data_IF_464182019077
#
_entry.id   IF_464182019077
#
_cell.length_a   1.000
_cell.length_b   1.000
_cell.length_c   1.000
_cell.angle_alpha   90.00
_cell.angle_beta   90.00
_cell.angle_gamma   90.00
#
_symmetry.space_group_name_H-M   'P 1'
#
loop_
_entity.id
_entity.type
_entity.pdbx_description
1 polymer ?
#
# COMPACT_ATOMS: atom_id res chain seq x y z
N UNK A 1 57.94 -65.69 25.96
CA UNK A 1 58.82 -64.47 25.39
C UNK A 1 57.33 -63.65 25.33
N UNK A 2 57.63 -62.24 25.21
CA UNK A 2 56.51 -61.19 24.83
C UNK A 2 55.21 -61.31 25.17
N UNK A 3 54.50 -61.14 26.33
CA UNK A 3 53.74 -59.43 26.56
C UNK A 3 52.53 -59.64 25.76
N UNK A 4 50.99 -59.59 25.93
CA UNK A 4 50.64 -58.45 27.44
C UNK A 4 49.90 -56.86 26.09
N UNK A 5 48.88 -56.84 26.68
CA UNK A 5 47.72 -57.19 27.22
C UNK A 5 46.56 -56.01 26.53
N UNK A 6 45.00 -56.54 26.85
CA UNK A 6 43.99 -55.70 26.49
C UNK A 6 43.69 -54.78 27.62
N UNK A 7 42.66 -53.25 26.97
CA UNK A 7 42.02 -52.88 27.76
C UNK A 7 42.24 -52.32 29.27
N UNK A 8 42.40 -51.46 29.55
CA UNK A 8 41.24 -50.52 30.57
C UNK A 8 41.13 -49.04 30.28
N UNK A 9 39.20 -48.29 29.93
CA UNK A 9 39.45 -47.26 30.08
C UNK A 9 39.33 -46.92 31.51
N UNK A 10 38.75 -45.66 32.39
CA UNK A 10 38.70 -44.16 31.91
C UNK A 10 39.16 -43.31 32.78
N UNK A 11 39.70 -41.64 32.61
CA UNK A 11 39.57 -41.02 33.79
C UNK A 11 38.79 -39.89 33.44
N UNK A 12 37.70 -39.23 33.90
CA UNK A 12 37.15 -38.14 34.13
C UNK A 12 37.82 -37.30 35.34
N UNK A 13 38.52 -36.54 35.07
CA UNK A 13 38.68 -35.48 36.15
C UNK A 13 37.95 -33.95 36.03
N UNK A 14 37.77 -33.69 37.01
CA UNK A 14 36.82 -32.05 37.04
C UNK A 14 37.60 -30.92 37.33
N UNK A 15 37.36 -30.05 36.64
CA UNK A 15 37.88 -29.03 37.60
C UNK A 15 36.35 -27.41 38.21
N UNK A 16 36.01 -27.41 38.96
CA UNK A 16 35.06 -25.62 39.12
C UNK A 16 36.21 -24.92 39.33
N UNK A 17 35.62 -23.64 38.92
CA UNK A 17 35.71 -22.14 39.69
C UNK A 17 34.64 -21.42 39.33
N UNK A 18 34.28 -20.34 40.29
CA UNK A 18 33.08 -19.64 39.89
C UNK A 18 34.05 -18.09 39.94
N UNK A 19 33.25 -17.10 39.20
CA UNK A 19 33.74 -15.60 38.77
C UNK A 19 34.30 -14.50 39.90
N UNK A 20 35.03 -13.78 39.19
CA UNK A 20 35.79 -12.86 39.65
C UNK A 20 34.89 -11.44 40.01
N UNK A 21 34.36 -10.93 40.83
CA UNK A 21 32.67 -9.72 41.07
C UNK A 21 34.04 -8.63 40.68
N UNK A 22 33.70 -7.73 39.94
CA UNK A 22 34.01 -6.51 39.53
C UNK A 22 32.94 -5.46 40.49
N UNK A 23 33.79 -5.12 41.51
CA UNK A 23 33.06 -3.56 42.57
C UNK A 23 34.09 -2.35 42.11
N UNK A 24 33.65 -1.40 42.31
CA UNK A 24 33.97 -0.27 41.85
C UNK A 24 35.82 0.54 41.92
N UNK A 25 36.07 1.37 41.07
CA UNK A 25 36.85 2.26 41.11
C UNK A 25 37.28 2.98 40.01
N UNK A 26 36.58 4.60 40.48
CA UNK A 26 37.03 5.67 39.29
C UNK A 26 38.45 6.30 40.71
N UNK A 27 39.37 7.39 40.06
CA UNK A 27 39.30 8.33 39.17
C UNK A 27 39.91 8.87 38.47
N UNK A 28 39.60 10.31 37.49
CA UNK A 28 40.65 11.34 37.60
C UNK A 28 41.18 11.35 36.82
N UNK A 29 41.55 12.81 35.92
CA UNK A 29 42.48 13.65 35.41
C UNK A 29 43.28 12.87 33.63
N UNK A 30 42.92 13.54 32.55
CA UNK A 30 43.88 14.75 31.83
C UNK A 30 44.51 14.45 30.86
N UNK A 31 44.50 15.13 29.87
CA UNK A 31 43.97 15.84 28.91
C UNK A 31 44.56 16.14 27.31
N UNK A 32 44.19 17.01 26.50
CA UNK A 32 44.16 16.93 25.55
C UNK A 32 44.18 16.42 24.32
N UNK A 33 44.10 16.48 22.51
CA UNK A 33 43.59 17.71 22.03
C UNK A 33 42.88 17.64 20.53
N UNK A 34 42.11 18.53 20.10
CA UNK A 34 41.72 18.90 18.75
C UNK A 34 40.47 17.26 18.29
N UNK A 35 39.69 17.96 17.00
CA UNK A 35 39.17 18.99 16.50
C UNK A 35 37.20 19.10 16.29
N UNK A 36 37.14 19.91 15.59
CA UNK A 36 36.04 20.60 15.56
C UNK A 36 34.23 19.55 14.75
N UNK A 37 33.10 20.23 14.75
CA UNK A 37 32.84 21.09 14.94
C UNK A 37 31.45 21.29 15.80
N UNK A 38 31.11 22.67 16.20
CA UNK A 38 29.68 23.13 16.65
C UNK A 38 28.52 22.24 16.31
N UNK A 39 27.88 21.92 17.91
CA UNK A 39 26.79 23.41 18.90
C UNK A 39 25.83 23.30 17.83
N UNK A 40 24.43 23.14 18.83
CA UNK A 40 23.82 24.15 19.52
C UNK A 40 22.39 23.67 19.93
N UNK A 41 23.07 23.17 21.70
CA UNK A 41 21.20 23.03 22.23
C UNK A 41 21.55 24.71 23.24
N UNK A 42 20.30 25.24 22.44
CA UNK A 42 19.52 26.63 22.71
C UNK A 42 18.21 26.49 22.86
N UNK A 43 17.78 26.46 24.16
CA UNK A 43 16.56 27.33 24.60
C UNK A 43 15.52 27.36 24.06
N UNK A 44 14.16 27.09 24.86
CA UNK A 44 13.34 27.81 24.55
C UNK A 44 12.74 29.41 24.61
N UNK A 45 12.21 29.59 23.55
CA UNK A 45 11.71 30.98 23.19
C UNK A 45 10.28 30.88 22.51
N UNK A 46 9.28 31.59 22.96
CA UNK A 46 8.06 31.79 21.87
C UNK A 46 7.32 30.96 21.88
N UNK A 47 5.87 30.54 22.49
CA UNK A 47 4.74 30.52 22.05
C UNK A 47 4.90 31.84 20.91
N UNK A 48 4.54 31.97 19.49
CA UNK A 48 3.91 33.20 18.62
C UNK A 48 2.62 33.00 18.74
N UNK A 49 1.56 33.21 19.30
CA UNK A 49 0.34 33.50 19.06
C UNK A 49 0.76 34.70 17.84
N UNK A 50 -0.63 34.58 16.74
CA UNK A 50 -1.01 35.72 16.37
C UNK A 50 -1.39 35.17 14.61
N UNK A 51 -2.58 34.92 14.90
CA UNK A 51 -3.85 34.31 13.26
C UNK A 51 -2.55 34.67 12.05
N UNK A 52 -2.72 33.13 11.47
CA UNK A 52 -2.79 33.21 10.10
C UNK A 52 -3.96 32.92 9.79
N UNK A 53 -4.30 32.69 8.26
CA UNK A 53 -5.42 33.00 7.92
C UNK A 53 -5.63 31.92 6.80
N UNK A 54 -6.81 31.39 7.49
CA UNK A 54 -7.22 30.38 6.71
C UNK A 54 -8.14 30.33 5.65
N UNK A 55 -7.20 30.40 4.71
CA UNK A 55 -7.56 30.46 3.15
C UNK A 55 -8.23 28.96 2.54
N UNK A 56 -9.45 29.35 3.36
CA UNK A 56 -10.36 28.00 3.42
C UNK A 56 -11.15 27.54 1.88
N UNK A 57 -10.01 27.01 0.91
CA UNK A 57 -10.47 26.73 -0.68
C UNK A 57 -10.04 25.51 -0.88
N UNK A 58 -9.13 24.05 0.40
CA UNK A 58 -9.68 23.24 0.01
C UNK A 58 -10.78 22.22 0.16
N UNK A 59 -11.12 21.71 -1.20
CA UNK A 59 -11.99 20.56 -1.09
C UNK A 59 -12.31 19.29 -0.17
N UNK A 60 -11.25 19.23 0.67
CA UNK A 60 -10.64 17.77 1.23
C UNK A 60 -11.52 18.26 3.07
N UNK A 61 -11.58 19.42 3.60
CA UNK A 61 -12.16 19.67 4.76
C UNK A 61 -13.52 20.06 4.74
N UNK A 62 -14.15 20.07 3.54
CA UNK A 62 -15.93 20.22 3.20
C UNK A 62 -15.82 18.79 2.86
N UNK A 63 -15.61 17.75 2.58
CA UNK A 63 -15.94 16.50 2.44
C UNK A 63 -16.35 15.93 3.44
N UNK A 64 -17.59 15.21 3.55
CA UNK A 64 -18.73 14.18 5.23
C UNK A 64 -18.74 13.00 4.53
N UNK A 65 -18.10 12.20 5.21
CA UNK A 65 -18.31 10.87 4.92
C UNK A 65 -20.07 10.47 5.80
N UNK A 66 -20.35 10.27 5.47
CA UNK A 66 -22.08 9.44 5.91
C UNK A 66 -21.95 7.80 5.87
N UNK A 67 -22.14 7.56 7.01
CA UNK A 67 -21.93 5.52 7.07
C UNK A 67 -22.98 5.32 7.70
N UNK A 68 -23.06 3.97 7.40
CA UNK A 68 -24.51 3.05 8.15
C UNK A 68 -25.73 3.44 7.46
N UNK A 69 -25.91 4.39 6.37
CA UNK A 69 -27.11 4.52 6.07
C UNK A 69 -28.11 3.68 5.59
N UNK A 70 -29.25 3.77 5.55
CA UNK A 70 -30.20 2.48 5.13
C UNK A 70 -30.52 2.28 3.81
N UNK A 71 -30.54 1.48 2.98
CA UNK A 71 -30.45 0.99 1.49
C UNK A 71 -31.62 1.40 0.54
N UNK A 72 -32.31 1.92 1.18
CA UNK A 72 -34.09 2.52 1.16
C UNK A 72 -33.61 4.52 0.70
N UNK A 73 -32.37 4.82 1.62
CA UNK A 73 -32.06 6.28 1.68
C UNK A 73 -31.36 6.46 -0.23
N UNK A 74 -31.47 7.43 -0.90
CA UNK A 74 -31.07 7.48 -1.88
C UNK A 74 -30.33 9.04 -2.11
N UNK A 75 -29.49 9.64 -3.28
CA UNK A 75 -29.24 10.92 -2.67
C UNK A 75 -29.55 12.26 -2.62
N UNK A 76 -31.08 12.15 -3.05
CA UNK A 76 -32.08 13.24 -2.96
C UNK A 76 -32.44 13.33 -1.46
N UNK A 77 -33.20 12.71 -0.48
CA UNK A 77 -32.94 12.05 0.46
C UNK A 77 -31.95 12.51 1.77
N UNK A 78 -30.27 12.01 1.42
CA UNK A 78 -29.45 12.74 1.97
C UNK A 78 -29.30 13.85 1.65
N UNK A 79 -29.36 14.50 0.36
CA UNK A 79 -29.48 16.22 0.42
C UNK A 79 -30.41 16.97 1.17
N UNK A 80 -31.54 16.34 1.08
CA UNK A 80 -32.53 16.99 1.90
C UNK A 80 -31.92 17.40 3.64
N UNK A 81 -32.02 16.08 4.11
CA UNK A 81 -31.21 15.94 5.24
C UNK A 81 -30.19 16.42 5.64
N UNK A 82 -29.23 16.42 5.19
CA UNK A 82 -27.90 17.54 5.18
C UNK A 82 -28.36 18.70 5.12
N UNK A 83 -28.87 19.34 3.99
CA UNK A 83 -29.29 20.39 3.54
C UNK A 83 -30.19 21.46 4.65
N UNK A 84 -30.50 21.04 5.80
CA UNK A 84 -31.20 21.44 7.02
C UNK A 84 -30.15 21.72 8.25
N UNK A 85 -28.88 21.36 7.90
CA UNK A 85 -27.54 21.98 9.08
C UNK A 85 -26.45 22.87 7.82
N UNK A 86 -26.98 22.85 6.13
CA UNK A 86 -25.66 23.15 5.51
C UNK A 86 -25.80 23.52 3.97
N UNK A 87 -24.86 24.23 3.73
CA UNK A 87 -25.46 24.32 1.87
C UNK A 87 -24.61 23.08 1.54
N UNK A 88 -25.26 22.52 0.62
CA UNK A 88 -24.44 21.14 -0.19
C UNK A 88 -24.25 21.59 -1.49
N UNK A 89 -23.06 21.13 -1.87
CA UNK A 89 -22.36 21.45 -2.98
C UNK A 89 -22.50 20.19 -3.83
N UNK A 90 -22.91 19.01 -3.21
CA UNK A 90 -22.77 17.56 -3.70
C UNK A 90 -22.77 16.80 -2.79
N UNK A 91 -23.70 15.96 -3.75
CA UNK A 91 -24.35 14.43 -2.62
C UNK A 91 -23.75 13.25 -3.41
N UNK A 92 -23.04 12.24 -3.41
CA UNK A 92 -22.65 11.05 -3.88
C UNK A 92 -23.10 9.83 -3.06
N UNK A 93 -24.33 9.20 -3.03
CA UNK A 93 -24.30 7.95 -2.18
C UNK A 93 -23.25 6.68 -3.42
N UNK A 94 -22.37 5.95 -2.91
CA UNK A 94 -22.05 4.73 -3.06
C UNK A 94 -22.25 3.34 -3.63
N UNK A 95 -22.86 3.11 -5.30
CA UNK A 95 -23.42 1.73 -5.18
C UNK A 95 -22.40 0.55 -5.29
N UNK A 96 -22.71 -0.60 -5.42
CA UNK A 96 -21.73 -1.54 -5.64
C UNK A 96 -22.05 -1.83 -7.16
N UNK A 97 -20.69 -2.20 -7.70
CA UNK A 97 -20.94 -1.99 -9.50
C UNK A 97 -21.75 -3.25 -9.81
N UNK A 98 -21.63 -4.25 -9.39
CA UNK A 98 -22.02 -5.95 -9.52
C UNK A 98 -23.30 -6.09 -9.13
N UNK A 99 -23.66 -6.06 -7.51
CA UNK A 99 -25.06 -5.69 -7.41
C UNK A 99 -25.65 -4.74 -7.53
N UNK A 100 -25.74 -3.77 -7.93
CA UNK A 100 -26.30 -2.38 -8.03
C UNK A 100 -26.97 -2.13 -6.35
N UNK A 101 -26.35 -2.43 -5.40
CA UNK A 101 -27.58 -2.14 -4.19
C UNK A 101 -26.30 -1.25 -3.17
N UNK A 102 -26.50 -0.32 -2.53
CA UNK A 102 -26.03 0.76 -1.63
C UNK A 102 -25.01 0.18 -0.83
N UNK A 103 -23.57 0.50 -1.35
CA UNK A 103 -23.01 -0.11 -0.11
C UNK A 103 -23.16 0.68 1.25
N UNK A 104 -24.11 1.45 1.55
CA UNK A 104 -24.45 1.90 3.00
C UNK A 104 -23.42 3.08 3.38
N UNK A 105 -22.97 3.83 2.62
CA UNK A 105 -22.26 5.02 2.54
C UNK A 105 -22.54 6.25 1.62
N UNK A 106 -22.54 7.13 1.78
CA UNK A 106 -22.17 8.19 0.61
C UNK A 106 -21.27 9.51 1.33
N UNK A 107 -21.04 10.19 0.49
CA UNK A 107 -19.99 11.22 0.57
C UNK A 107 -20.75 12.42 0.43
N UNK A 108 -20.32 13.82 0.81
CA UNK A 108 -21.24 15.01 0.94
C UNK A 108 -20.36 16.26 0.88
N UNK A 109 -20.29 17.03 0.22
CA UNK A 109 -19.69 18.34 -0.15
C UNK A 109 -20.21 19.06 -0.16
N UNK A 110 -19.53 20.26 1.16
CA UNK A 110 -20.89 21.13 1.84
C UNK A 110 -19.62 22.59 1.23
N UNK A 111 -20.31 23.58 1.33
CA UNK A 111 -20.07 24.97 0.81
C UNK A 111 -19.14 25.33 1.61
N UNK A 112 -19.45 25.14 2.68
CA UNK A 112 -18.25 26.04 3.79
C UNK A 112 -17.97 24.47 4.93
N UNK A 113 -17.45 25.23 5.67
CA UNK A 113 -16.55 23.81 6.14
C UNK A 113 -17.16 23.78 8.13
N UNK A 114 -17.82 25.36 8.35
CA UNK A 114 -18.64 25.84 9.11
C UNK A 114 -20.26 24.83 9.50
N UNK A 115 -20.78 24.61 8.15
CA UNK A 115 -21.96 24.07 7.89
C UNK A 115 -21.62 22.44 8.05
N UNK A 116 -19.97 21.95 7.40
CA UNK A 116 -19.75 20.38 7.63
C UNK A 116 -19.19 20.35 8.88
N UNK A 117 -18.89 21.37 9.86
CA UNK A 117 -18.48 20.79 11.37
C UNK A 117 -20.14 20.50 11.70
N UNK A 118 -21.01 21.41 12.23
CA UNK A 118 -22.18 21.59 12.42
C UNK A 118 -23.24 20.13 12.18
N UNK A 119 -23.07 19.88 10.95
CA UNK A 119 -23.49 18.77 10.19
C UNK A 119 -23.28 17.35 10.90
N UNK A 120 -21.76 17.21 11.11
CA UNK A 120 -21.02 16.22 12.01
C UNK A 120 -21.51 16.13 13.41
N UNK A 121 -21.69 17.29 14.20
CA UNK A 121 -22.09 16.83 15.50
C UNK A 121 -23.70 17.16 15.37
N UNK A 122 -24.24 17.06 14.48
CA UNK A 122 -26.12 16.78 13.92
C UNK A 122 -26.20 15.72 14.37
N UNK A 123 -25.72 15.49 12.91
CA UNK A 123 -25.84 13.94 12.41
C UNK A 123 -25.51 12.68 12.82
N UNK A 124 -24.33 13.08 13.38
CA UNK A 124 -23.95 11.50 13.91
C UNK A 124 -24.66 10.81 15.20
N UNK A 125 -24.96 9.71 14.85
CA UNK A 125 -26.13 9.11 15.74
C UNK A 125 -27.29 9.28 15.71
N UNK A 126 -27.53 9.95 14.21
CA UNK A 126 -29.14 10.08 13.78
C UNK A 126 -29.87 8.97 12.99
N UNK A 127 -31.01 8.80 13.28
CA UNK A 127 -31.83 7.14 13.63
C UNK A 127 -32.50 7.36 11.76
N UNK A 128 -31.75 6.75 10.91
CA UNK A 128 -32.71 7.00 9.26
C UNK A 128 -32.95 5.31 8.95
N UNK A 129 -34.38 4.94 9.16
CA UNK A 129 -34.91 3.92 8.62
C UNK A 129 -34.65 2.49 9.42
N UNK A 130 -34.19 3.34 10.99
CA UNK A 130 -34.34 2.16 12.05
C UNK A 130 -32.93 2.08 12.28
N UNK A 131 -31.99 2.73 11.91
CA UNK A 131 -30.11 2.72 11.82
C UNK A 131 -29.88 4.07 12.08
N UNK A 132 -28.94 3.81 13.16
CA UNK A 132 -27.95 5.05 13.41
C UNK A 132 -27.16 5.57 12.04
N UNK A 133 -26.80 6.78 11.92
CA UNK A 133 -25.96 7.05 10.53
C UNK A 133 -24.89 7.47 11.34
N UNK A 134 -23.68 7.18 10.92
CA UNK A 134 -22.17 7.67 11.18
C UNK A 134 -22.06 9.27 10.77
N UNK A 135 -21.45 10.59 11.10
CA UNK A 135 -21.15 11.24 10.30
C UNK A 135 -19.71 11.65 10.57
N UNK A 136 -18.48 11.22 9.74
CA UNK A 136 -17.17 12.42 9.61
C UNK A 136 -16.77 13.28 9.23
N UNK A 137 -16.04 13.91 9.04
CA UNK A 137 -14.90 14.81 8.04
C UNK A 137 -14.04 13.86 7.46
N UNK A 138 -13.80 14.17 5.72
CA UNK A 138 -13.40 12.99 5.51
C UNK A 138 -12.15 13.82 4.40
N UNK A 139 -11.15 13.94 4.23
CA UNK A 139 -10.37 14.50 3.42
C UNK A 139 -9.84 13.65 2.03
N UNK A 140 -9.80 12.42 2.58
CA UNK A 140 -10.34 11.63 1.21
C UNK A 140 -10.80 11.79 0.28
N UNK A 141 -10.18 12.59 -1.10
CA UNK A 141 -11.01 12.87 -2.02
C UNK A 141 -11.59 11.89 -2.63
N UNK A 142 -12.76 11.51 -2.66
CA UNK A 142 -13.77 10.84 -3.40
C UNK A 142 -13.41 11.55 -4.77
N UNK A 143 -12.90 11.55 -5.82
CA UNK A 143 -12.41 11.26 -6.79
C UNK A 143 -14.21 11.49 -7.77
N UNK A 144 -14.73 11.94 -7.26
CA UNK A 144 -16.57 12.80 -7.65
C UNK A 144 -15.96 12.42 -9.39
N UNK A 145 -17.20 11.57 -10.02
CA UNK A 145 -17.07 11.48 -11.24
C UNK A 145 -16.67 12.63 -12.30
N UNK A 146 -16.07 13.10 -12.91
CA UNK A 146 -15.60 13.77 -13.73
C UNK A 146 -14.14 13.65 -14.62
N UNK A 147 -14.13 12.53 -15.16
CA UNK A 147 -13.42 12.38 -16.49
C UNK A 147 -11.83 11.72 -15.78
N UNK A 148 -11.33 11.11 -14.45
CA UNK A 148 -10.08 10.72 -14.30
C UNK A 148 -10.30 9.21 -14.10
N UNK A 149 -9.85 8.16 -14.91
CA UNK A 149 -9.65 6.81 -14.95
C UNK A 149 -8.20 6.70 -13.82
N UNK A 150 -8.84 6.23 -12.67
CA UNK A 150 -7.65 5.57 -11.81
C UNK A 150 -8.21 4.06 -11.18
N UNK A 151 -9.45 3.55 -11.91
CA UNK A 151 -10.08 2.06 -11.41
C UNK A 151 -10.22 1.66 -13.01
N UNK A 152 -9.71 1.65 -13.97
CA UNK A 152 -10.21 1.11 -15.01
C UNK A 152 -8.27 1.43 -15.72
N UNK A 153 -7.04 0.74 -15.27
CA UNK A 153 -6.20 0.13 -15.76
C UNK A 153 -7.11 -0.55 -16.87
N UNK A 154 -7.60 -0.36 -17.65
CA UNK A 154 -8.52 -1.37 -18.17
C UNK A 154 -8.49 -0.70 -20.00
N UNK A 155 -6.92 -0.80 -20.73
CA UNK A 155 -7.51 -0.59 -22.12
C UNK A 155 -6.94 0.90 -22.63
N UNK A 156 -6.48 1.94 -21.84
CA UNK A 156 -5.78 2.94 -22.93
C UNK A 156 -5.33 1.82 -23.78
N UNK A 157 -5.18 1.07 -24.70
CA UNK A 157 -4.14 0.49 -25.51
C UNK A 157 -3.38 1.76 -25.88
N UNK A 158 -2.33 2.02 -25.17
CA UNK A 158 -1.20 2.35 -25.86
C UNK A 158 -0.35 1.14 -25.43
N UNK A 159 0.18 0.60 -26.64
CA UNK A 159 1.46 -0.38 -26.48
C UNK A 159 2.38 0.49 -26.15
N UNK A 160 2.91 0.73 -24.65
CA UNK A 160 3.85 0.88 -24.30
C UNK A 160 5.15 0.39 -24.52
N UNK A 161 5.70 0.77 -25.22
CA UNK A 161 7.36 -0.22 -26.16
C UNK A 161 8.10 -1.02 -24.99
N UNK A 162 8.04 -0.75 -23.73
CA UNK A 162 8.76 -1.38 -22.66
C UNK A 162 7.67 -2.72 -22.67
N UNK A 163 6.54 -2.86 -23.18
CA UNK A 163 5.70 -4.16 -22.64
C UNK A 163 5.49 -5.15 -23.32
N UNK A 164 6.04 -6.46 -22.87
CA UNK A 164 6.06 -7.78 -23.58
C UNK A 164 5.31 -8.55 -23.37
N UNK A 165 4.54 -9.33 -23.98
CA UNK A 165 3.24 -10.68 -24.27
C UNK A 165 3.96 -11.76 -23.85
N UNK A 166 3.98 -12.53 -23.14
CA UNK A 166 4.30 -14.06 -22.84
C UNK A 166 3.31 -14.54 -22.94
N UNK A 167 3.21 -15.34 -23.99
CA UNK A 167 2.30 -17.25 -24.30
C UNK A 167 2.57 -18.06 -23.92
N UNK A 168 1.71 -18.91 -24.04
CA UNK A 168 1.80 -20.69 -23.43
C UNK A 168 2.62 -20.88 -22.33
N UNK A 169 1.90 -20.28 -21.67
CA UNK A 169 2.85 -20.20 -20.07
C UNK A 169 2.18 -22.33 -19.45
N UNK A 170 3.22 -22.36 -18.73
CA UNK A 170 2.65 -23.49 -17.45
C UNK A 170 2.07 -23.20 -17.18
N UNK A 171 0.76 -23.77 -16.31
CA UNK A 171 -0.20 -23.98 -15.50
C UNK A 171 0.51 -23.58 -13.60
N UNK A 172 1.39 -24.31 -13.82
CA UNK A 172 2.55 -23.79 -12.49
C UNK A 172 3.43 -22.34 -12.24
N UNK A 173 3.36 -22.09 -13.48
CA UNK A 173 4.01 -20.54 -13.65
C UNK A 173 3.53 -19.54 -12.70
N UNK A 174 4.17 -19.12 -11.75
CA UNK A 174 4.07 -17.54 -11.07
C UNK A 174 4.15 -16.08 -11.55
N UNK A 175 3.86 -15.77 -11.31
CA UNK A 175 4.85 -13.82 -11.16
C UNK A 175 6.09 -13.97 -10.89
N UNK A 176 6.27 -14.58 -9.87
CA UNK A 176 7.90 -14.81 -9.02
C UNK A 176 8.78 -15.40 -9.97
N UNK A 177 8.29 -16.20 -11.01
CA UNK A 177 9.29 -17.24 -11.57
C UNK A 177 9.09 -16.18 -12.60
N UNK A 178 8.26 -15.96 -13.49
CA UNK A 178 8.68 -14.88 -14.73
C UNK A 178 9.23 -13.80 -14.62
N UNK A 179 9.09 -13.42 -12.94
CA UNK A 179 10.23 -11.72 -12.82
C UNK A 179 11.32 -12.73 -12.85
N UNK A 180 12.09 -13.53 -12.23
CA UNK A 180 12.79 -14.31 -12.14
C UNK A 180 14.25 -14.56 -13.66
N UNK A 181 13.00 -15.33 -14.49
CA UNK A 181 13.76 -15.43 -15.82
C UNK A 181 13.65 -14.48 -16.91
N UNK A 182 12.85 -13.38 -16.41
CA UNK A 182 13.03 -12.04 -17.35
C UNK A 182 13.98 -11.16 -16.81
N UNK A 183 14.58 -11.14 -15.59
CA UNK A 183 15.80 -10.52 -14.81
C UNK A 183 17.06 -11.02 -15.17
N UNK A 184 16.89 -11.80 -15.94
CA UNK A 184 18.26 -12.58 -16.71
C UNK A 184 18.87 -11.45 -18.12
N UNK A 185 17.81 -10.91 -18.11
CA UNK A 185 18.09 -10.03 -19.46
C UNK A 185 17.76 -8.63 -19.53
N UNK A 186 17.40 -8.38 -18.61
CA UNK A 186 16.40 -6.69 -18.43
C UNK A 186 15.43 -6.27 -16.68
N UNK A 187 15.74 -5.40 -16.71
CA UNK A 187 15.18 -4.76 -15.92
C UNK A 187 13.48 -4.77 -15.48
N UNK A 188 13.27 -6.10 -15.60
CA UNK A 188 11.93 -5.98 -15.42
C UNK A 188 10.97 -5.45 -14.18
N UNK A 189 10.05 -4.15 -14.32
CA UNK A 189 9.93 -3.10 -13.52
C UNK A 189 8.52 -4.17 -12.83
N UNK A 190 7.99 -4.66 -13.55
CA UNK A 190 6.59 -5.46 -13.25
C UNK A 190 6.46 -6.96 -14.23
N UNK A 191 5.38 -8.29 -13.58
CA UNK A 191 5.64 -8.56 -14.32
C UNK A 191 4.37 -9.53 -13.64
N UNK A 192 3.45 -9.77 -14.58
CA UNK A 192 1.74 -10.15 -14.01
C UNK A 192 1.46 -11.30 -15.09
N UNK A 193 0.99 -12.58 -14.09
CA UNK A 193 0.54 -13.26 -14.72
C UNK A 193 -1.30 -12.85 -14.71
N UNK A 194 -2.12 -13.39 -16.26
CA UNK A 194 -3.14 -13.08 -15.81
C UNK A 194 -3.47 -14.90 -15.72
N UNK A 195 -4.84 -14.54 -15.23
CA UNK A 195 -5.83 -15.72 -14.23
C UNK A 195 -6.98 -15.84 -14.59
N UNK A 196 -8.17 -16.69 -14.79
CA UNK A 196 -8.97 -16.78 -15.13
C UNK A 196 -9.98 -16.24 -14.02
N UNK A 197 -10.87 -15.32 -13.87
CA UNK A 197 -11.39 -14.86 -12.52
C UNK A 197 -12.62 -16.54 -12.52
N UNK A 198 -12.74 -16.72 -11.26
CA UNK A 198 -13.81 -17.79 -10.81
C UNK A 198 -12.72 -19.28 -10.65
N UNK A 199 -11.45 -19.39 -11.51
CA UNK A 199 -11.18 -20.64 -11.50
C UNK A 199 -9.28 -19.95 -11.41
N UNK A 200 -8.64 -20.48 -10.11
CA UNK A 200 -7.39 -20.11 -9.84
C UNK A 200 -6.66 -20.96 -10.33
N UNK A 201 -6.72 -20.85 -11.90
CA UNK A 201 -5.83 -21.60 -13.08
C UNK A 201 -5.62 -20.44 -13.40
N UNK A 202 -4.12 -20.55 -14.27
CA UNK A 202 -3.57 -19.46 -14.56
C UNK A 202 -4.17 -19.52 -16.41
N UNK A 203 -4.34 -18.37 -16.53
CA UNK A 203 -4.86 -18.35 -18.12
C UNK A 203 -3.52 -18.84 -19.03
N UNK A 204 -2.66 -19.68 -19.04
CA UNK A 204 -1.37 -19.49 -19.78
C UNK A 204 -0.57 -18.37 -20.29
N UNK A 205 -0.88 -17.12 -20.14
CA UNK A 205 -0.08 -16.15 -20.56
C UNK A 205 0.24 -14.75 -19.51
N UNK A 206 0.69 -13.96 -19.98
CA UNK A 206 0.97 -12.97 -18.87
C UNK A 206 1.48 -11.94 -19.46
N UNK A 207 2.12 -10.52 -18.82
CA UNK A 207 2.81 -9.73 -19.57
C UNK A 207 3.97 -9.08 -18.23
N UNK A 208 4.92 -8.77 -19.16
CA UNK A 208 6.04 -8.19 -18.57
C UNK A 208 6.00 -6.45 -18.81
N UNK A 209 6.91 -5.96 -18.15
CA UNK A 209 7.20 -4.24 -18.13
C UNK A 209 8.43 -4.23 -17.82
N UNK A 210 9.37 -3.82 -18.83
CA UNK A 210 10.49 -3.18 -18.56
C UNK A 210 10.69 -1.90 -18.48
N UNK A 211 12.17 -1.55 -18.11
CA UNK A 211 12.84 -0.21 -18.20
C UNK A 211 13.40 0.40 -19.42
N UNK A 212 13.18 -0.17 -20.09
CA UNK A 212 14.01 -0.18 -21.27
C UNK A 212 13.30 -0.87 -22.76
N UNK A 213 13.50 -0.14 -23.73
CA UNK A 213 13.05 -0.64 -25.22
C UNK A 213 14.51 -1.80 -25.48
N UNK A 214 15.12 -1.90 -25.50
CA UNK A 214 16.68 -2.85 -25.94
C UNK A 214 16.38 -3.75 -25.35
N UNK A 215 16.03 -4.07 -23.71
CA UNK A 215 15.39 -4.50 -23.08
C UNK A 215 14.81 -5.90 -23.33
N UNK A 216 13.88 -5.24 -24.27
CA UNK A 216 12.19 -5.70 -24.74
C UNK A 216 12.60 -6.98 -26.30
N UNK A 217 13.85 -5.78 -26.82
CA UNK A 217 13.96 -6.81 -28.43
C UNK A 217 14.66 -8.10 -27.75
N UNK A 218 16.09 -8.01 -27.00
CA UNK A 218 16.76 -8.76 -26.86
C UNK A 218 16.25 -10.00 -25.91
N UNK A 219 14.85 -9.46 -25.12
CA UNK A 219 14.43 -10.67 -24.11
C UNK A 219 13.07 -11.84 -24.93
N UNK A 220 12.48 -10.89 -26.45
CA UNK A 220 12.02 -11.40 -27.42
C UNK A 220 12.90 -12.19 -28.31
N UNK A 221 13.93 -11.72 -28.54
CA UNK A 221 14.86 -12.81 -29.34
C UNK A 221 15.25 -13.56 -28.67
N UNK A 222 16.23 -13.24 -27.36
CA UNK A 222 16.38 -14.75 -26.45
C UNK A 222 15.44 -15.71 -25.72
N UNK A 223 13.82 -15.51 -25.65
CA UNK A 223 13.62 -16.28 -25.13
C UNK A 223 12.10 -16.49 -25.76
N UNK A 224 11.63 -16.43 -27.30
CA UNK A 224 10.87 -16.86 -28.21
C UNK A 224 11.32 -17.89 -28.30
N UNK A 225 10.13 -19.18 -28.09
CA UNK A 225 10.39 -20.55 -28.16
C UNK A 225 10.89 -21.52 -26.95
N UNK A 226 11.97 -20.55 -25.37
CA UNK A 226 12.24 -20.88 -24.61
C UNK A 226 11.46 -21.68 -23.80
N UNK A 227 12.35 -23.15 -23.00
CA UNK A 227 11.26 -24.12 -22.37
C UNK A 227 11.37 -23.64 -21.15
N UNK A 228 9.99 -23.42 -20.29
CA UNK A 228 9.79 -23.28 -19.29
C UNK A 228 8.81 -24.27 -18.54
N UNK A 229 8.87 -24.75 -17.48
CA UNK A 229 8.01 -25.69 -16.60
C UNK A 229 7.85 -26.88 -17.53
N UNK A 230 8.45 -27.42 -18.69
CA UNK A 230 8.39 -28.13 -19.88
C UNK A 230 7.65 -28.02 -20.69
N UNK A 231 7.40 -26.65 -21.15
CA UNK A 231 6.48 -25.77 -22.26
C UNK A 231 7.22 -24.73 -22.89
N UNK A 232 7.41 -24.87 -24.36
CA UNK A 232 7.99 -23.72 -24.83
C UNK A 232 6.93 -22.37 -25.26
N UNK A 233 7.48 -21.42 -24.43
CA UNK A 233 7.35 -19.94 -24.42
C UNK A 233 6.94 -19.26 -25.33
N UNK A 234 6.13 -18.34 -25.68
CA UNK A 234 6.18 -17.69 -26.89
C UNK A 234 6.31 -16.22 -26.61
N UNK A 235 7.22 -15.15 -26.79
CA UNK A 235 7.82 -13.93 -26.48
C UNK A 235 6.98 -12.74 -27.67
N UNK A 236 6.58 -12.30 -27.59
CA UNK A 236 6.51 -11.00 -28.29
C UNK A 236 6.25 -9.36 -27.88
N UNK A 237 6.37 -8.43 -28.42
CA UNK A 237 6.22 -7.09 -27.87
C UNK A 237 4.88 -7.30 -27.75
N UNK A 238 3.80 -6.64 -26.75
CA UNK A 238 2.44 -6.92 -26.14
C UNK A 238 1.55 -5.56 -26.94
#
# INVERSE_FOLDING_TARGET
MSSLSLLSQPNFLSLTTQPPNCNNLKPKTTLFFQSAPSSLTRRFRRYVTVSEQATASSPAVRKLYVGNIPRTVDNDELAQIVQEHGAVEKAEVMYDKYSKRSRRFAFVTMKTVEDANAAVEKLNGTQIGGREIKVNITEKPLTTTGGLSLQAEESQFVDSPYKVYVGNLAKNVTSDILKKFFSEKGKALSAKVSRVPGTSKSSGFGFVTFSSDEDVETAISSFNNALLEGKKIRVNKA
#
